data_IF_244051211939
#
_entry.id   IF_244051211939
#
_cell.length_a   1.000
_cell.length_b   1.000
_cell.length_c   1.000
_cell.angle_alpha   90.00
_cell.angle_beta   90.00
_cell.angle_gamma   90.00
#
_symmetry.space_group_name_H-M   'P 1'
#
loop_
_entity.id
_entity.type
_entity.pdbx_description
1 polymer ?
#
# COMPACT_ATOMS: atom_id res chain seq x y z
N UNK A 1 8.17 -2.76 -13.00
CA UNK A 1 8.75 -2.90 -11.59
C UNK A 1 7.89 -2.35 -10.44
N UNK A 2 7.52 -3.03 -9.19
CA UNK A 2 6.72 -2.07 -8.33
C UNK A 2 7.59 -1.42 -7.29
N UNK A 3 7.55 -0.37 -6.59
CA UNK A 3 7.54 0.33 -5.59
C UNK A 3 6.40 0.84 -4.69
N UNK A 4 6.48 0.00 -3.36
CA UNK A 4 5.65 0.50 -2.58
C UNK A 4 6.86 1.04 -1.13
N UNK A 5 6.21 2.15 -0.43
CA UNK A 5 6.56 2.85 0.52
C UNK A 5 5.45 3.55 1.22
N UNK A 6 5.72 4.52 1.95
CA UNK A 6 4.82 5.63 2.56
C UNK A 6 3.50 5.85 1.53
N UNK A 7 2.84 6.10 2.10
CA UNK A 7 1.46 6.67 1.40
C UNK A 7 1.12 6.55 0.33
N UNK A 8 2.32 5.43 -0.63
CA UNK A 8 2.41 5.82 -2.16
C UNK A 8 3.06 4.23 -2.83
N UNK A 9 2.56 4.07 -3.99
CA UNK A 9 3.18 3.00 -5.16
C UNK A 9 3.37 3.61 -6.11
N UNK A 10 4.42 3.16 -6.77
CA UNK A 10 4.84 3.35 -7.90
C UNK A 10 4.86 2.22 -8.95
N UNK A 11 4.64 2.32 -10.49
CA UNK A 11 5.23 1.60 -11.39
C UNK A 11 6.12 1.85 -12.40
N UNK A 12 7.04 1.12 -12.58
CA UNK A 12 8.22 1.72 -13.21
C UNK A 12 7.86 0.55 -14.71
N UNK A 13 7.86 1.35 -16.11
CA UNK A 13 7.85 0.14 -17.17
C UNK A 13 9.28 0.01 -17.63
N UNK A 14 9.55 -1.39 -17.77
CA UNK A 14 11.09 -1.93 -17.58
C UNK A 14 10.84 -1.91 -18.95
N UNK A 15 10.10 -2.46 -19.87
CA UNK A 15 10.35 -2.15 -21.35
C UNK A 15 10.93 -0.98 -22.04
N UNK A 16 10.44 0.23 -21.74
CA UNK A 16 10.88 1.74 -22.00
C UNK A 16 12.67 1.86 -22.13
N UNK A 17 13.39 2.39 -23.12
CA UNK A 17 14.62 2.45 -23.17
C UNK A 17 15.33 3.03 -22.03
N UNK A 18 16.38 2.56 -21.67
CA UNK A 18 16.42 3.21 -20.08
C UNK A 18 17.48 4.73 -20.41
N UNK A 19 16.40 5.76 -19.60
CA UNK A 19 17.29 6.99 -19.52
C UNK A 19 18.36 7.33 -18.39
N UNK A 20 18.42 8.48 -18.40
CA UNK A 20 19.57 8.56 -17.00
C UNK A 20 19.04 8.94 -15.81
N UNK A 21 17.62 8.90 -15.88
CA UNK A 21 16.88 8.60 -14.93
C UNK A 21 15.68 8.06 -15.22
N UNK A 22 14.94 7.34 -13.90
CA UNK A 22 13.76 6.02 -13.89
C UNK A 22 12.72 7.22 -13.53
N UNK A 23 11.60 7.24 -14.56
CA UNK A 23 10.46 7.84 -14.08
C UNK A 23 9.42 6.74 -14.31
N UNK A 24 9.00 7.26 -12.67
CA UNK A 24 7.38 5.97 -12.53
C UNK A 24 6.13 6.03 -14.00
N UNK A 25 5.63 5.53 -14.50
CA UNK A 25 4.77 5.12 -15.28
C UNK A 25 3.17 5.56 -15.23
N UNK A 26 3.20 5.09 -13.87
CA UNK A 26 2.09 4.79 -12.64
C UNK A 26 2.25 4.86 -11.36
N UNK A 27 1.28 5.77 -10.92
CA UNK A 27 1.20 6.56 -8.93
C UNK A 27 0.14 6.02 -8.47
N UNK A 28 -0.08 5.18 -7.45
CA UNK A 28 -1.10 5.46 -6.58
C UNK A 28 -0.88 6.06 -5.48
N UNK A 29 -1.86 6.87 -4.86
CA UNK A 29 -1.97 7.65 -3.55
C UNK A 29 -2.81 7.24 -2.65
N UNK A 30 -2.18 6.79 -1.38
CA UNK A 30 -3.25 6.19 -0.45
C UNK A 30 -2.86 6.73 1.07
N UNK A 31 -3.26 7.69 1.22
CA UNK A 31 -2.81 8.18 2.72
C UNK A 31 -3.63 7.95 3.68
N UNK A 32 -3.35 7.69 4.68
CA UNK A 32 -4.03 8.03 6.04
C UNK A 32 -5.01 9.05 6.17
N UNK A 33 -6.47 9.07 6.50
CA UNK A 33 -7.17 10.16 7.02
C UNK A 33 -6.21 11.03 7.63
N UNK A 34 -6.68 12.44 7.75
CA UNK A 34 -5.79 13.16 8.97
C UNK A 34 -6.23 13.23 10.04
N UNK A 35 -7.36 12.71 10.56
CA UNK A 35 -7.77 12.36 11.61
C UNK A 35 -7.53 11.06 12.40
N UNK A 36 -7.05 10.01 11.32
CA UNK A 36 -6.60 8.65 11.97
C UNK A 36 -4.94 8.97 12.08
N UNK A 37 -4.44 9.69 11.65
CA UNK A 37 -3.04 10.35 12.05
C UNK A 37 -2.86 11.20 13.46
N UNK A 38 -3.82 11.85 13.65
CA UNK A 38 -3.94 12.47 14.83
C UNK A 38 -4.32 11.91 16.14
N UNK A 39 -5.44 10.67 15.76
CA UNK A 39 -5.20 9.71 17.15
C UNK A 39 -4.25 8.95 17.21
N UNK A 40 -3.66 8.48 16.18
CA UNK A 40 -2.20 7.69 16.15
C UNK A 40 -1.31 8.60 17.31
N UNK A 41 -1.01 9.80 16.70
CA UNK A 41 -0.04 10.51 17.82
C UNK A 41 -0.94 10.80 18.76
N UNK A 42 -2.06 10.82 19.22
CA UNK A 42 -2.39 11.41 20.32
C UNK A 42 -2.78 9.77 21.52
N UNK A 43 -2.68 8.53 20.83
CA UNK A 43 -2.27 7.13 21.40
C UNK A 43 -0.24 7.27 21.44
N UNK A 44 0.42 8.17 21.63
CA UNK A 44 1.96 8.47 21.81
C UNK A 44 2.98 7.56 20.85
N UNK A 45 2.24 7.65 19.12
CA UNK A 45 3.44 7.16 18.07
C UNK A 45 4.16 8.59 17.83
N UNK A 46 5.01 8.34 17.39
CA UNK A 46 5.48 9.66 16.33
C UNK A 46 4.96 9.42 15.33
N UNK A 47 4.93 11.40 14.85
CA UNK A 47 4.20 11.39 13.63
C UNK A 47 4.79 11.04 12.79
N UNK A 48 6.17 10.48 12.57
CA UNK A 48 6.86 9.88 10.92
C UNK A 48 5.65 8.52 10.90
N UNK A 49 5.61 8.03 11.98
CA UNK A 49 5.15 6.24 12.03
C UNK A 49 3.92 6.68 11.62
N UNK A 50 2.86 7.62 12.41
CA UNK A 50 1.59 7.82 11.92
C UNK A 50 0.80 8.23 10.48
N UNK A 51 1.58 6.79 9.23
CA UNK A 51 1.19 7.09 7.99
C UNK A 51 1.19 5.84 7.75
N UNK A 52 0.29 6.09 6.54
CA UNK A 52 0.08 4.74 5.93
C UNK A 52 1.43 4.07 4.81
N UNK A 53 2.00 3.05 5.39
CA UNK A 53 3.03 2.49 5.15
C UNK A 53 2.41 1.04 4.05
N UNK A 54 2.60 0.98 3.03
CA UNK A 54 2.39 -0.36 2.51
C UNK A 54 3.38 -1.10 2.41
N UNK A 55 2.53 -2.67 2.70
CA UNK A 55 2.86 -3.42 3.21
C UNK A 55 2.47 -4.85 2.80
N UNK A 56 1.52 -5.06 1.93
CA UNK A 56 0.99 -6.11 1.30
C UNK A 56 0.58 -5.27 -0.44
N UNK A 57 1.63 -6.13 -1.76
CA UNK A 57 0.52 -5.46 -3.13
C UNK A 57 1.06 -6.95 -2.96
N UNK A 58 0.03 -7.65 -3.62
CA UNK A 58 -0.14 -8.88 -4.23
C UNK A 58 -1.35 -9.48 -4.89
N UNK A 59 -1.32 -9.49 -6.08
CA UNK A 59 -1.99 -10.12 -7.45
C UNK A 59 -2.88 -11.32 -6.64
N UNK A 60 -4.40 -10.71 -6.83
CA UNK A 60 -5.78 -11.73 -6.78
C UNK A 60 -5.86 -12.48 -7.90
N UNK A 61 -5.95 -11.54 -8.56
CA UNK A 61 -6.08 -12.94 -10.33
C UNK A 61 -5.55 -11.70 -11.49
N UNK A 62 -5.37 -12.27 -12.86
CA UNK A 62 -4.92 -11.20 -13.81
C UNK A 62 -5.59 -9.62 -13.78
N UNK A 63 -6.41 -9.58 -13.23
CA UNK A 63 -7.34 -8.03 -13.10
C UNK A 63 -6.69 -7.23 -12.02
N UNK A 64 -6.92 -7.75 -10.74
CA UNK A 64 -6.84 -7.16 -9.30
C UNK A 64 -5.66 -7.73 -8.45
N UNK A 65 -5.09 -6.18 -7.98
CA UNK A 65 -4.47 -6.65 -7.04
C UNK A 65 -4.91 -6.00 -5.30
N UNK A 66 -4.44 -7.04 -4.57
CA UNK A 66 -4.94 -6.70 -3.13
C UNK A 66 -3.52 -6.09 -2.44
N UNK A 67 -3.89 -4.88 -1.88
CA UNK A 67 -3.19 -3.90 -1.60
C UNK A 67 -3.49 -3.76 -0.10
N UNK A 68 -2.61 -3.62 0.98
CA UNK A 68 -2.45 -3.47 2.26
C UNK A 68 -1.66 -2.45 2.83
N UNK A 69 -1.85 -1.44 3.67
CA UNK A 69 -1.20 -1.07 4.91
C UNK A 69 -1.49 -0.49 5.75
N UNK A 70 -0.70 -0.04 6.77
CA UNK A 70 -0.20 -0.18 7.91
C UNK A 70 -1.39 0.85 8.63
N UNK A 71 -1.95 2.09 7.53
CA UNK A 71 -2.84 2.97 8.01
C UNK A 71 -2.47 3.95 9.47
N UNK A 72 -1.90 4.09 10.02
CA UNK A 72 -1.46 4.88 10.76
C UNK A 72 -2.40 4.20 11.77
N UNK A 73 -1.24 3.01 12.12
CA UNK A 73 -1.58 1.72 13.10
C UNK A 73 -3.25 1.41 13.10
N UNK A 74 -3.64 1.43 11.73
CA UNK A 74 -5.35 0.72 12.31
C UNK A 74 -5.49 0.33 10.23
N UNK A 75 -4.70 -1.33 10.48
CA UNK A 75 -3.96 -1.30 8.91
C UNK A 75 -5.38 -1.77 8.47
N UNK A 76 -5.42 -1.35 7.27
CA UNK A 76 -6.55 -1.91 5.99
C UNK A 76 -6.37 -2.05 5.02
N UNK A 77 -6.69 -2.69 4.06
CA UNK A 77 -6.66 -3.21 2.75
C UNK A 77 -7.78 -2.75 1.36
N UNK A 78 -7.57 -2.72 0.17
CA UNK A 78 -8.45 -2.16 -0.72
C UNK A 78 -7.80 -3.46 -2.11
N UNK A 79 -8.45 -3.29 -2.70
CA UNK A 79 -8.33 -3.99 -3.93
C UNK A 79 -8.37 -2.84 -5.35
N UNK A 80 -7.47 -2.87 -5.70
CA UNK A 80 -7.30 -1.81 -6.82
C UNK A 80 -7.10 -2.64 -8.44
N UNK A 81 -7.32 -2.08 -9.45
CA UNK A 81 -7.44 -2.76 -11.04
C UNK A 81 -5.51 -3.04 -11.04
N UNK A 82 -4.85 -4.31 -11.25
CA UNK A 82 -3.73 -4.47 -11.81
C UNK A 82 -3.03 -3.30 -12.63
N UNK A 83 -3.93 -2.99 -13.25
CA UNK A 83 -3.33 -2.12 -14.89
C UNK A 83 -3.24 -1.06 -14.67
N UNK A 84 -4.38 -0.61 -13.92
CA UNK A 84 -4.55 0.98 -13.72
C UNK A 84 -4.58 2.07 -12.38
N UNK A 85 -4.34 0.55 -11.29
CA UNK A 85 -4.10 0.93 -9.65
C UNK A 85 -5.27 2.29 -9.97
N UNK A 86 -6.73 1.57 -10.32
CA UNK A 86 -7.69 2.81 -9.52
C UNK A 86 -8.40 1.33 -8.70
N UNK A 87 -8.93 2.49 -8.20
CA UNK A 87 -8.79 1.70 -6.21
C UNK A 87 -10.63 1.38 -6.71
N UNK A 88 -11.27 -0.16 -6.46
CA UNK A 88 -12.14 -0.41 -6.24
C UNK A 88 -13.83 -0.38 -5.66
N UNK A 89 -13.07 0.74 -4.65
CA UNK A 89 -14.45 0.67 -3.79
C UNK A 89 -14.44 0.51 -2.66
N UNK A 90 -14.01 -0.43 -2.46
CA UNK A 90 -14.03 -1.73 -1.09
C UNK A 90 -13.23 -1.57 0.23
N UNK A 91 -12.97 -0.83 1.41
CA UNK A 91 -12.17 -0.87 2.10
C UNK A 91 -12.02 -2.12 2.58
N UNK A 92 -11.22 -2.77 3.04
CA UNK A 92 -11.39 -4.12 4.05
C UNK A 92 -10.69 -3.93 5.20
N UNK A 93 -10.73 -4.75 6.36
CA UNK A 93 -10.31 -4.37 7.77
C UNK A 93 -8.60 -5.37 7.25
N UNK A 94 -7.43 -4.68 7.75
CA UNK A 94 -6.27 -5.63 7.60
C UNK A 94 -5.60 -5.76 8.90
N UNK A 95 -7.12 -6.65 9.98
CA UNK A 95 -6.28 -7.05 11.00
C UNK A 95 -6.10 -8.31 10.30
N UNK A 96 -4.87 -9.35 11.04
CA UNK A 96 -4.17 -10.32 10.73
C UNK A 96 -3.72 -10.76 9.33
N UNK A 97 -3.82 -9.49 8.27
CA UNK A 97 -3.17 -9.08 7.15
C UNK A 97 -2.18 -8.32 6.83
N UNK A 98 -2.04 -7.85 7.72
CA UNK A 98 -1.44 -6.08 7.38
C UNK A 98 -0.74 -5.98 8.89
N UNK A 99 0.22 -5.82 9.50
CA UNK A 99 1.07 -4.94 10.35
C UNK A 99 0.58 -3.45 10.74
N UNK A 100 0.55 -3.43 12.32
CA UNK A 100 0.04 -2.29 12.69
C UNK A 100 1.33 -1.57 12.57
N UNK A 101 2.43 -1.87 12.63
CA UNK A 101 3.69 -1.03 12.09
C UNK A 101 5.01 -1.26 11.09
N UNK A 102 5.30 -0.60 10.66
CA UNK A 102 5.88 -0.45 9.54
C UNK A 102 7.23 -1.11 9.49
N UNK A 103 7.44 -1.35 10.76
CA UNK A 103 8.51 -2.02 11.01
C UNK A 103 8.64 -3.13 11.09
N UNK A 104 7.08 -4.13 11.59
CA UNK A 104 7.35 -4.84 11.44
C UNK A 104 7.38 -5.95 10.03
N UNK A 105 8.03 -7.47 10.30
CA UNK A 105 8.16 -8.08 8.92
C UNK A 105 6.47 -9.26 8.64
N UNK A 106 6.08 -9.01 7.62
CA UNK A 106 5.12 -9.98 7.23
C UNK A 106 4.96 -10.19 6.12
N UNK A 107 4.20 -11.15 6.08
CA UNK A 107 4.23 -12.85 4.55
C UNK A 107 2.70 -12.24 4.09
N UNK A 108 2.45 -11.92 2.89
CA UNK A 108 1.45 -11.82 2.40
C UNK A 108 1.52 -12.92 1.36
N UNK A 109 0.33 -14.21 0.77
CA UNK A 109 0.09 -14.49 -0.56
C UNK A 109 -1.36 -15.02 -0.76
N UNK A 110 -1.63 -15.22 -1.73
CA UNK A 110 -2.62 -16.18 -2.45
C UNK A 110 -2.47 -17.56 -2.53
N UNK A 111 -2.94 -18.48 -1.97
CA UNK A 111 -2.87 -19.69 -2.87
C UNK A 111 -3.73 -20.58 -3.15
N UNK A 112 -4.10 -20.90 -4.04
CA UNK A 112 -5.50 -21.55 -4.90
C UNK A 112 -5.36 -21.16 -6.29
N UNK A 113 -6.42 -21.59 -6.72
CA UNK A 113 -6.73 -21.42 -7.93
C UNK A 113 -8.38 -20.56 -8.05
#
# INVERSE_FOLDING_TARGET
LLFANRDQVYTVNLNEVPKSEVTPSKKLTWRSRQQDRENCAMKGKHKDECHNFIKVFVPRNDEMVFVCGTNAFNPMCRYYRLNTLEYDGEEISGLARCPFDARQTNVALFAGK
#
